data_IF_196813196596
#
_entry.id   IF_196813196596
#
_cell.length_a   1.000
_cell.length_b   1.000
_cell.length_c   1.000
_cell.angle_alpha   90.00
_cell.angle_beta   90.00
_cell.angle_gamma   90.00
#
_symmetry.space_group_name_H-M   'P 1'
#
loop_
_entity.id
_entity.type
_entity.pdbx_description
1 polymer ?
#
# COMPACT_ATOMS: atom_id res chain seq x y z
N UNK A 1 -11.46 -5.09 -7.77
CA UNK A 1 -11.39 -5.19 -6.18
C UNK A 1 -9.90 -5.35 -5.90
N UNK A 2 -9.47 -4.64 -4.66
CA UNK A 2 -7.80 -4.58 -4.83
C UNK A 2 -7.41 -5.82 -3.94
N UNK A 3 -5.83 -5.86 -3.83
CA UNK A 3 -5.99 -7.52 -3.59
C UNK A 3 -4.61 -6.99 -2.21
N UNK A 4 -4.50 -7.78 -0.89
CA UNK A 4 -3.31 -7.45 -0.08
C UNK A 4 -2.63 -8.41 0.12
N UNK A 5 -1.84 -8.38 0.00
CA UNK A 5 -0.13 -9.21 0.32
C UNK A 5 0.21 -8.93 1.24
N UNK A 6 1.28 -9.81 1.54
CA UNK A 6 2.31 -9.53 2.53
C UNK A 6 3.79 -10.39 2.17
N UNK A 7 4.55 -9.64 1.83
CA UNK A 7 6.12 -10.07 1.42
C UNK A 7 7.06 -9.56 2.87
N UNK A 8 8.11 -10.28 2.75
CA UNK A 8 9.57 -10.17 3.45
C UNK A 8 10.89 -9.64 2.83
N UNK A 9 11.64 -8.63 3.17
CA UNK A 9 12.79 -8.03 2.41
C UNK A 9 13.34 -7.62 3.69
N UNK A 10 15.11 -8.29 3.83
CA UNK A 10 15.99 -8.55 4.81
C UNK A 10 15.21 -8.16 5.87
N UNK A 11 14.63 -8.86 6.53
CA UNK A 11 14.03 -9.24 7.72
C UNK A 11 12.83 -8.43 8.16
N UNK A 12 12.68 -7.53 7.30
CA UNK A 12 11.84 -6.34 7.07
C UNK A 12 9.98 -6.81 6.25
N UNK A 13 9.06 -6.66 7.15
CA UNK A 13 7.80 -7.39 6.63
C UNK A 13 7.34 -5.80 5.42
N UNK A 14 6.89 -6.64 4.80
CA UNK A 14 6.16 -5.40 3.41
C UNK A 14 5.14 -5.64 3.30
N UNK A 15 4.14 -4.57 3.29
CA UNK A 15 3.03 -5.14 2.80
C UNK A 15 2.59 -4.94 1.02
N UNK A 16 2.09 -5.63 0.33
CA UNK A 16 2.17 -5.39 -1.10
C UNK A 16 0.45 -5.17 -1.57
N UNK A 17 -0.05 -4.31 -2.41
CA UNK A 17 -1.49 -3.67 -2.43
C UNK A 17 -1.21 -3.81 -4.40
N UNK A 18 -2.14 -4.62 -4.48
CA UNK A 18 -2.11 -4.81 -5.81
C UNK A 18 -3.62 -4.38 -6.21
N UNK A 19 -4.29 -3.99 -7.58
CA UNK A 19 -5.35 -3.71 -8.14
C UNK A 19 -6.47 -4.85 -8.66
N UNK A 20 -5.26 -5.93 -9.27
CA UNK A 20 -5.99 -7.52 -9.15
C UNK A 20 -4.94 -8.30 -9.33
N UNK A 21 -4.94 -9.62 -9.71
CA UNK A 21 -4.25 -10.87 -9.52
C UNK A 21 -3.23 -10.32 -10.98
N UNK A 22 -3.87 -9.57 -11.77
CA UNK A 22 -2.52 -9.76 -12.70
C UNK A 22 -1.88 -8.21 -12.77
N UNK A 23 -2.57 -7.26 -11.82
CA UNK A 23 -1.52 -6.33 -11.54
C UNK A 23 0.26 -6.73 -11.49
N UNK A 24 1.22 -5.98 -12.50
CA UNK A 24 2.32 -5.97 -12.48
C UNK A 24 3.29 -5.30 -11.92
N UNK A 25 2.53 -3.89 -11.50
CA UNK A 25 2.70 -2.27 -10.83
C UNK A 25 2.11 -3.04 -9.36
N UNK A 26 2.57 -4.17 -8.59
CA UNK A 26 2.12 -4.17 -7.13
C UNK A 26 3.14 -2.64 -6.75
N UNK A 27 1.62 -2.44 -5.27
CA UNK A 27 3.02 -1.13 -4.82
C UNK A 27 3.02 -1.96 -3.15
N UNK A 28 4.52 -2.04 -2.95
CA UNK A 28 4.71 -2.45 -1.80
C UNK A 28 5.13 -1.37 -0.67
N UNK A 29 5.79 -1.61 -0.12
CA UNK A 29 6.03 -0.52 1.44
C UNK A 29 6.45 -1.40 2.94
N UNK A 30 7.20 -0.35 3.85
CA UNK A 30 7.32 -0.97 4.70
C UNK A 30 6.65 -0.60 5.60
N UNK A 31 6.93 -0.94 7.02
CA UNK A 31 5.95 -0.06 8.49
C UNK A 31 6.35 1.37 8.64
N UNK A 32 6.98 2.13 8.13
CA UNK A 32 7.64 3.50 7.88
C UNK A 32 6.60 4.13 7.38
N UNK A 33 6.50 3.82 6.10
CA UNK A 33 5.75 4.38 5.04
C UNK A 33 4.11 4.16 5.71
N UNK A 34 3.93 2.70 5.97
CA UNK A 34 2.57 2.34 6.46
C UNK A 34 2.25 3.30 8.08
N UNK A 35 2.84 3.38 8.71
CA UNK A 35 2.30 4.79 9.56
C UNK A 35 2.50 5.89 9.25
N UNK A 36 3.16 6.79 8.31
CA UNK A 36 3.02 7.71 7.85
C UNK A 36 1.28 7.86 6.83
N UNK A 37 1.16 6.59 6.17
CA UNK A 37 -0.25 6.85 5.22
C UNK A 37 -1.49 6.46 6.21
N UNK A 38 -1.09 5.75 7.48
CA UNK A 38 -2.15 5.99 8.63
C UNK A 38 -2.44 7.25 9.02
N UNK A 39 -1.38 7.71 9.42
CA UNK A 39 -0.90 9.32 10.02
C UNK A 39 -1.97 10.32 9.17
N UNK A 40 -1.81 9.78 8.03
CA UNK A 40 -2.66 10.84 6.56
C UNK A 40 -3.76 11.14 5.78
N UNK A 41 -4.29 9.15 6.38
CA UNK A 41 -4.97 8.86 5.45
C UNK A 41 -5.92 9.83 5.26
N UNK A 42 -6.81 10.68 5.89
CA UNK A 42 -7.96 11.43 5.25
C UNK A 42 -7.50 12.47 4.17
N UNK A 43 -6.22 12.63 4.15
CA UNK A 43 -5.60 13.74 3.48
C UNK A 43 -5.50 12.95 2.11
N UNK A 44 -4.89 11.71 2.12
CA UNK A 44 -4.77 10.22 1.68
C UNK A 44 -6.33 10.24 0.19
N UNK A 45 -6.94 9.84 1.21
CA UNK A 45 -8.39 9.63 0.72
C UNK A 45 -8.79 10.61 -0.49
N UNK A 46 -8.63 11.39 0.18
CA UNK A 46 -9.18 13.50 -0.73
C UNK A 46 -8.48 13.65 -2.09
N UNK A 47 -7.35 12.98 -1.49
CA UNK A 47 -6.49 13.01 -3.07
C UNK A 47 -6.91 12.13 -3.84
N UNK A 48 -7.31 10.90 -3.23
CA UNK A 48 -7.66 9.68 -4.57
C UNK A 48 -8.95 10.02 -5.32
N UNK A 49 -9.86 10.62 -4.27
CA UNK A 49 -11.24 11.07 -4.72
C UNK A 49 -11.04 12.17 -5.58
N UNK A 50 -10.23 12.84 -5.83
CA UNK A 50 -10.14 14.06 -6.30
C UNK A 50 -9.91 13.47 -7.32
N UNK A 51 -11.00 14.20 -8.26
CA UNK A 51 -10.89 14.60 -10.27
C UNK A 51 -10.26 15.72 -11.14
#
# INVERSE_FOLDING_TARGET
MSIVEFDEYKGNKLIVLKRDENDQYAFKFGKSKAKLIVENFEEIKKFAEEE
#
